data_IF_019569923334
#
_entry.id   IF_019569923334
#
_cell.length_a   1.000
_cell.length_b   1.000
_cell.length_c   1.000
_cell.angle_alpha   90.00
_cell.angle_beta   90.00
_cell.angle_gamma   90.00
#
_symmetry.space_group_name_H-M   'P 1'
#
loop_
_entity.id
_entity.type
_entity.pdbx_description
1 polymer ?
#
# COMPACT_ATOMS: atom_id res chain seq x y z
N UNK A 1 0.39 7.84 3.68
CA UNK A 1 0.08 7.17 3.19
C UNK A 1 -0.91 5.96 3.24
N UNK A 2 -0.89 5.20 4.21
CA UNK A 2 -1.41 4.05 4.28
C UNK A 2 -3.30 5.17 4.43
N UNK A 3 -3.39 5.74 5.42
CA UNK A 3 -4.62 6.47 5.50
C UNK A 3 -5.14 7.00 4.18
N UNK A 4 -4.67 7.14 3.23
CA UNK A 4 -4.42 7.65 2.11
C UNK A 4 -5.38 6.90 0.91
N UNK A 5 -5.18 5.73 1.39
CA UNK A 5 -5.24 4.20 0.47
C UNK A 5 -6.56 3.96 1.30
N UNK A 6 -6.64 3.63 2.45
CA UNK A 6 -7.85 3.32 2.89
C UNK A 6 -9.47 4.10 2.75
N UNK A 7 -8.70 5.77 2.90
CA UNK A 7 -9.93 6.27 2.44
C UNK A 7 -10.44 6.88 0.74
N UNK A 8 -9.30 6.41 0.13
CA UNK A 8 -9.45 6.27 -1.35
C UNK A 8 -9.89 5.05 -1.90
N UNK A 9 -9.71 4.59 -1.38
CA UNK A 9 -9.52 3.13 -1.90
C UNK A 9 -8.77 2.56 -2.95
N UNK A 10 -7.79 3.22 -3.26
CA UNK A 10 -7.10 3.15 -4.80
C UNK A 10 -5.77 2.86 -4.45
N UNK A 11 -4.92 2.04 -5.09
CA UNK A 11 -3.86 1.98 -4.86
C UNK A 11 -2.41 2.89 -6.00
N UNK A 12 -1.50 3.49 -5.16
CA UNK A 12 -0.73 3.87 -5.62
C UNK A 12 0.84 3.93 -5.73
N UNK A 13 1.73 4.60 -6.41
CA UNK A 13 2.99 4.66 -6.30
C UNK A 13 3.20 6.10 -5.38
N UNK A 14 4.12 5.89 -4.22
CA UNK A 14 4.06 6.81 -3.67
C UNK A 14 5.88 7.12 -3.11
N UNK A 15 6.35 8.54 -3.58
CA UNK A 15 7.74 9.01 -3.73
C UNK A 15 7.82 10.51 -2.86
N UNK A 16 8.69 10.34 -1.98
CA UNK A 16 9.19 11.51 -0.94
C UNK A 16 9.09 13.02 -1.67
N UNK A 17 9.90 12.65 -2.90
CA UNK A 17 9.91 14.52 -3.61
C UNK A 17 8.87 14.54 -4.19
N UNK A 18 8.01 14.09 -4.31
CA UNK A 18 7.01 14.47 -4.85
C UNK A 18 5.40 14.69 -3.94
N UNK A 19 5.69 14.75 -2.88
CA UNK A 19 4.65 14.50 -1.80
C UNK A 19 4.62 15.54 -0.11
N UNK A 20 4.62 16.68 -0.15
CA UNK A 20 5.10 17.40 1.26
C UNK A 20 3.91 16.53 2.18
N UNK A 21 3.02 16.00 2.51
CA UNK A 21 2.10 15.51 3.26
C UNK A 21 2.46 13.98 3.75
N UNK A 22 3.84 13.74 4.40
CA UNK A 22 4.35 12.70 4.24
C UNK A 22 4.26 12.51 5.50
N UNK A 23 3.63 11.09 6.52
CA UNK A 23 3.48 10.70 7.68
C UNK A 23 4.59 11.14 8.53
N UNK A 24 4.32 11.60 9.93
CA UNK A 24 5.53 11.25 10.58
C UNK A 24 6.37 9.94 11.25
N UNK A 25 5.42 8.95 10.39
CA UNK A 25 6.13 7.68 10.30
C UNK A 25 7.13 7.40 9.56
N UNK A 26 6.59 8.12 8.20
CA UNK A 26 7.63 7.82 7.07
C UNK A 26 9.15 8.52 7.14
N UNK A 27 8.89 10.05 7.58
CA UNK A 27 10.11 10.80 8.28
C UNK A 27 10.89 10.16 8.97
N UNK A 28 10.17 9.71 10.19
CA UNK A 28 10.99 8.84 10.83
C UNK A 28 11.93 7.87 10.79
N UNK A 29 10.79 6.98 9.62
CA UNK A 29 11.71 5.90 9.40
C UNK A 29 12.48 6.02 7.69
N UNK A 30 12.87 7.29 7.41
CA UNK A 30 13.34 7.63 6.39
C UNK A 30 12.91 7.11 4.76
N UNK A 31 11.41 6.74 4.86
CA UNK A 31 10.92 6.20 4.09
C UNK A 31 11.29 7.06 2.56
N UNK A 32 11.27 6.65 1.40
CA UNK A 32 12.31 7.38 -0.26
C UNK A 32 11.31 6.64 -1.14
N UNK A 33 10.14 5.67 -0.92
CA UNK A 33 9.49 5.78 -1.78
C UNK A 33 8.57 4.24 -1.34
N UNK A 34 7.01 4.07 -1.81
CA UNK A 34 6.47 3.13 -1.56
C UNK A 34 5.64 2.49 -2.49
N UNK A 35 5.01 1.48 -2.52
CA UNK A 35 4.01 1.02 -2.88
C UNK A 35 2.75 1.05 -1.94
N UNK A 36 1.78 1.34 -2.54
CA UNK A 36 0.46 1.16 -1.36
C UNK A 36 -1.36 0.85 -1.39
N UNK A 37 -1.58 -0.42 -1.26
CA UNK A 37 -2.77 -1.06 -2.41
C UNK A 37 -4.09 -1.42 -0.79
N UNK A 38 -5.28 -0.99 -1.47
CA UNK A 38 -6.06 -1.71 -0.11
C UNK A 38 -6.40 -3.03 0.00
N UNK A 39 -5.99 -3.60 1.33
CA UNK A 39 -6.38 -4.94 1.09
C UNK A 39 -7.76 -4.94 1.68
N UNK A 40 -8.92 -5.94 0.71
CA UNK A 40 -10.06 -5.91 0.89
C UNK A 40 -10.67 -6.55 0.41
N UNK A 41 -12.29 -7.24 0.64
CA UNK A 41 -12.93 -7.79 -0.72
C UNK A 41 -14.50 -7.78 -0.59
N UNK A 42 -14.91 -7.22 -1.69
CA UNK A 42 -16.05 -6.57 -1.60
C UNK A 42 -16.60 -5.35 -0.73
N UNK A 43 -17.14 -5.10 0.09
CA UNK A 43 -17.63 -4.07 1.04
C UNK A 43 -16.46 -4.31 2.00
N UNK A 44 -15.82 -5.00 2.27
CA UNK A 44 -15.02 -5.46 3.41
C UNK A 44 -13.58 -4.58 3.34
N UNK A 45 -13.09 -3.73 4.08
CA UNK A 45 -12.14 -2.91 4.01
C UNK A 45 -11.20 -3.68 5.04
N UNK A 46 -10.22 -4.60 4.99
CA UNK A 46 -9.31 -4.97 6.24
C UNK A 46 -7.88 -4.04 6.27
N UNK A 47 -7.54 -3.41 5.53
CA UNK A 47 -6.27 -2.42 5.80
C UNK A 47 -5.75 -2.08 4.43
N UNK A 48 -4.30 -1.74 4.21
CA UNK A 48 -3.64 -1.69 3.33
C UNK A 48 -2.40 -2.23 3.19
N UNK A 49 -1.77 -3.18 2.23
CA UNK A 49 -0.89 -3.80 2.01
C UNK A 49 0.26 -2.64 1.44
N UNK A 50 1.79 -2.28 2.30
CA UNK A 50 2.68 -1.67 1.60
C UNK A 50 3.94 -2.56 1.73
N UNK A 51 4.92 -2.11 0.51
CA UNK A 51 5.84 -1.59 0.40
C UNK A 51 6.97 -0.30 0.41
N UNK A 52 7.42 -0.31 1.20
CA UNK A 52 8.29 0.64 1.49
C UNK A 52 9.83 0.60 1.51
N UNK A 53 10.40 1.41 1.14
CA UNK A 53 11.92 1.83 0.42
C UNK A 53 12.40 2.71 1.44
N UNK A 54 13.68 2.66 1.63
CA UNK A 54 14.65 3.55 2.96
C UNK A 54 15.55 3.89 1.51
N UNK A 55 15.94 3.24 0.91
CA UNK A 55 16.82 3.91 -0.60
C UNK A 55 16.20 4.70 -1.29
N UNK A 56 17.08 6.13 -1.55
CA UNK A 56 16.91 7.22 -2.43
C UNK A 56 16.82 6.74 -4.21
N UNK A 57 17.08 5.91 -4.57
CA UNK A 57 17.46 5.74 -5.58
C UNK A 57 15.94 4.36 -6.45
N UNK A 58 15.42 4.20 -4.93
CA UNK A 58 14.48 2.88 -5.82
C UNK A 58 13.49 3.81 -6.28
N UNK A 59 13.12 2.75 -7.33
CA UNK A 59 11.47 3.82 -8.23
C UNK A 59 10.86 2.58 -8.41
N UNK A 60 9.69 2.79 -7.94
CA UNK A 60 8.25 2.03 -8.33
C UNK A 60 7.33 2.74 -9.59
N UNK A 61 7.93 1.84 -10.85
CA UNK A 61 6.67 1.69 -11.79
C UNK A 61 5.19 1.41 -11.58
N UNK A 62 5.14 2.14 -12.75
CA UNK A 62 3.52 1.26 -13.01
C UNK A 62 3.29 -0.23 -12.86
N UNK A 63 4.10 -0.65 -13.50
CA UNK A 63 4.12 -2.12 -13.96
C UNK A 63 4.44 -2.93 -12.20
N UNK A 64 5.14 -2.54 -11.43
CA UNK A 64 5.59 -3.02 -10.15
C UNK A 64 4.22 -2.04 -9.31
N UNK A 65 3.25 -1.42 -9.58
CA UNK A 65 2.02 -1.31 -9.26
C UNK A 65 0.75 -1.85 -9.30
N UNK A 66 1.22 -2.64 -10.57
CA UNK A 66 -0.26 -3.36 -11.28
C UNK A 66 0.16 -5.13 -10.42
N UNK A 67 1.52 -5.62 -10.68
CA UNK A 67 2.02 -6.47 -10.22
C UNK A 67 1.13 -6.06 -8.47
N UNK A 68 1.85 -5.31 -7.65
CA UNK A 68 1.62 -5.31 -6.23
C UNK A 68 -0.24 -5.34 -6.32
N UNK A 69 -0.73 -4.50 -6.85
CA UNK A 69 -2.60 -4.78 -6.98
C UNK A 69 -2.64 -6.18 -7.23
N UNK A 70 -2.09 -6.94 -8.02
CA UNK A 70 -3.11 -8.56 -8.53
C UNK A 70 -2.32 -9.06 -7.25
N UNK A 71 -1.33 -9.19 -6.27
CA UNK A 71 -1.02 -9.83 -5.06
C UNK A 71 -1.72 -9.14 -4.45
N UNK A 72 -1.96 -8.07 -4.09
CA UNK A 72 -2.63 -7.97 -2.81
C UNK A 72 -4.36 -8.15 -2.84
N UNK A 73 -5.17 -8.35 -4.01
CA UNK A 73 -6.33 -9.11 -4.26
C UNK A 73 -6.47 -10.64 -4.40
N UNK A 74 -5.47 -11.24 -4.20
CA UNK A 74 -5.03 -12.58 -3.80
C UNK A 74 -4.84 -12.44 -2.48
N UNK A 75 -3.76 -11.73 -1.70
CA UNK A 75 -4.00 -11.42 -0.48
C UNK A 75 -5.61 -11.30 0.25
N UNK A 76 -6.02 -10.51 -0.28
CA UNK A 76 -7.39 -10.03 0.55
C UNK A 76 -8.32 -11.42 0.58
N UNK A 77 -8.14 -12.04 -0.71
CA UNK A 77 -9.28 -13.97 -0.41
C UNK A 77 -8.81 -14.41 0.47
N UNK A 78 -7.26 -14.50 0.94
CA UNK A 78 -7.05 -15.52 1.85
C UNK A 78 -6.95 -15.04 3.05
N UNK A 79 -6.80 -13.75 3.36
CA UNK A 79 -7.43 -12.85 4.58
C UNK A 79 -8.49 -12.59 4.93
N UNK A 80 -9.71 -12.75 4.49
CA UNK A 80 -11.18 -12.87 4.18
C UNK A 80 -11.38 -14.60 4.67
N UNK A 81 -11.20 -15.31 3.86
CA UNK A 81 -11.52 -16.78 4.06
C UNK A 81 -10.52 -17.14 5.60
N UNK A 82 -10.18 -16.76 6.17
CA UNK A 82 -8.81 -16.79 7.33
C UNK A 82 -9.80 -16.06 8.69
N UNK A 83 -10.49 -15.05 8.28
CA UNK A 83 -11.53 -14.37 9.43
C UNK A 83 -12.89 -15.04 9.42
N UNK A 84 -13.28 -15.65 8.27
CA UNK A 84 -14.47 -16.48 8.03
C UNK A 84 -14.66 -17.63 9.29
N UNK A 85 -13.21 -18.07 9.61
CA UNK A 85 -12.90 -19.40 10.46
C UNK A 85 -12.86 -19.16 11.80
N UNK A 86 -13.16 -18.25 12.44
CA UNK A 86 -12.92 -17.72 13.89
C UNK A 86 -14.21 -16.97 14.28
#
# INVERSE_FOLDING_TARGET
MAINTLNSGSAFVWKRDTDAAASSSIKRLNIQGGLYAPLGFGANSLGVVCVDSTHSSVQFSGDHLSDFVSMAKVLSVSVCAAKENH
#
